data_IF_659728879512
#
_entry.id   IF_659728879512
#
_cell.length_a   1.000
_cell.length_b   1.000
_cell.length_c   1.000
_cell.angle_alpha   90.00
_cell.angle_beta   90.00
_cell.angle_gamma   90.00
#
_symmetry.space_group_name_H-M   'P 1'
#
loop_
_entity.id
_entity.type
_entity.pdbx_description
1 polymer ?
#
# COMPACT_ATOMS: atom_id res chain seq x y z
N UNK A 1 -19.45 -5.67 -18.85
CA UNK A 1 -18.62 -6.89 -18.59
C UNK A 1 -18.32 -7.61 -17.69
N UNK A 2 -18.50 -8.86 -17.49
CA UNK A 2 -18.66 -9.00 -16.02
C UNK A 2 -17.01 -9.16 -15.18
N UNK A 3 -17.44 -8.10 -14.15
CA UNK A 3 -16.03 -8.44 -13.55
C UNK A 3 -15.31 -9.85 -13.04
N UNK A 4 -14.00 -10.16 -13.61
CA UNK A 4 -13.08 -11.29 -13.72
C UNK A 4 -12.75 -11.42 -12.36
N UNK A 5 -13.46 -11.90 -11.85
CA UNK A 5 -13.22 -12.64 -10.17
C UNK A 5 -11.88 -13.81 -9.96
N UNK A 6 -11.15 -13.40 -11.04
CA UNK A 6 -9.65 -14.25 -10.82
C UNK A 6 -9.23 -13.98 -9.49
N UNK A 7 -8.95 -14.76 -9.02
CA UNK A 7 -8.28 -14.98 -7.45
C UNK A 7 -6.70 -14.43 -8.22
N UNK A 8 -6.48 -16.10 -8.92
CA UNK A 8 -4.77 -15.95 -9.52
C UNK A 8 -4.55 -15.70 -11.04
N UNK A 9 -3.91 -14.95 -10.92
CA UNK A 9 -3.37 -14.13 -12.36
C UNK A 9 -2.59 -15.46 -12.87
N UNK A 10 -2.07 -16.35 -12.57
CA UNK A 10 -0.94 -17.15 -13.19
C UNK A 10 -1.59 -19.04 -13.39
N UNK A 11 -1.60 -19.54 -14.30
CA UNK A 11 -1.73 -20.86 -14.35
C UNK A 11 -1.11 -21.72 -13.40
N UNK A 12 -1.42 -22.58 -12.11
CA UNK A 12 -0.52 -23.25 -11.31
C UNK A 12 0.62 -22.55 -10.74
N UNK A 13 0.13 -21.53 -10.11
CA UNK A 13 0.47 -20.56 -9.15
C UNK A 13 -0.60 -20.34 -7.95
N UNK A 14 -0.49 -20.66 -7.11
CA UNK A 14 -1.43 -20.19 -6.36
C UNK A 14 -0.75 -19.33 -4.97
N UNK A 15 0.73 -18.78 -5.15
CA UNK A 15 1.45 -17.98 -4.72
C UNK A 15 1.60 -16.30 -4.69
N UNK A 16 0.77 -15.93 -6.19
CA UNK A 16 0.45 -14.82 -6.20
C UNK A 16 -1.39 -14.38 -6.52
N UNK A 17 -1.52 -13.52 -6.07
CA UNK A 17 -3.06 -13.19 -5.78
C UNK A 17 -3.77 -11.46 -6.58
N UNK A 18 -4.60 -11.48 -7.58
CA UNK A 18 -5.37 -10.09 -7.35
C UNK A 18 -5.70 -9.81 -6.08
N UNK A 19 -5.12 -9.13 -5.78
CA UNK A 19 -5.30 -8.41 -4.26
C UNK A 19 -7.01 -7.99 -4.23
N UNK A 20 -7.32 -7.37 -5.29
CA UNK A 20 -8.63 -6.65 -5.39
C UNK A 20 -9.97 -7.98 -4.99
N UNK A 21 -9.48 -8.81 -5.24
CA UNK A 21 -10.39 -10.07 -5.63
C UNK A 21 -10.51 -10.78 -4.05
N UNK A 22 -9.77 -10.55 -3.45
CA UNK A 22 -9.77 -11.32 -2.03
C UNK A 22 -10.00 -10.31 -0.91
N UNK A 23 -9.90 -9.04 -1.15
CA UNK A 23 -10.53 -8.39 -0.13
C UNK A 23 -11.71 -7.98 0.26
N UNK A 24 -11.95 -8.46 1.68
CA UNK A 24 -13.45 -8.26 2.41
C UNK A 24 -13.75 -7.36 2.96
N UNK A 25 -12.50 -6.70 3.73
CA UNK A 25 -12.74 -5.51 4.56
C UNK A 25 -13.08 -4.14 3.71
N UNK A 26 -14.23 -3.44 3.90
CA UNK A 26 -14.94 -2.17 3.39
C UNK A 26 -13.41 -1.34 3.39
N UNK A 27 -12.78 -0.69 4.53
CA UNK A 27 -11.93 0.30 4.86
C UNK A 27 -10.54 -0.67 3.76
N UNK A 28 -10.36 -1.39 3.21
CA UNK A 28 -9.04 -1.70 2.13
C UNK A 28 -9.74 -1.53 1.25
N UNK A 29 -9.21 -0.85 0.53
CA UNK A 29 -9.65 -0.08 -0.63
C UNK A 29 -8.08 -0.59 -1.94
N UNK A 30 -8.18 -1.54 -2.96
CA UNK A 30 -7.53 -2.12 -3.96
C UNK A 30 -7.74 -2.03 -5.51
N UNK A 31 -7.09 -1.24 -6.25
CA UNK A 31 -7.02 -0.92 -7.57
C UNK A 31 -6.83 -2.18 -8.34
N UNK A 32 -7.67 -2.57 -9.65
CA UNK A 32 -7.34 -3.32 -10.57
C UNK A 32 -6.26 -3.67 -11.03
N UNK A 33 -5.68 -5.06 -11.25
CA UNK A 33 -4.65 -5.68 -11.60
C UNK A 33 -3.57 -5.51 -10.52
N UNK A 34 -3.62 -4.71 -9.46
CA UNK A 34 -2.87 -4.72 -8.45
C UNK A 34 -2.35 -6.37 -7.50
N UNK A 35 -1.40 -6.60 -7.36
CA UNK A 35 -0.77 -8.40 -6.91
C UNK A 35 -0.11 -8.36 -5.71
N UNK A 36 -0.36 -9.32 -4.92
CA UNK A 36 0.34 -9.57 -3.72
C UNK A 36 0.90 -10.95 -3.80
N UNK A 37 2.10 -11.15 -3.45
CA UNK A 37 3.00 -12.32 -3.88
C UNK A 37 3.32 -12.82 -2.21
N UNK A 38 3.05 -13.81 -2.04
CA UNK A 38 3.82 -14.46 -0.50
C UNK A 38 4.31 -16.14 -0.76
N UNK A 39 5.04 -16.31 -0.66
CA UNK A 39 5.60 -17.72 -0.95
C UNK A 39 6.26 -18.35 1.04
N UNK A 40 5.64 -17.68 1.66
CA UNK A 40 5.71 -18.24 3.13
C UNK A 40 4.34 -18.29 3.60
N UNK A 41 3.57 -17.83 3.35
CA UNK A 41 2.17 -17.94 4.04
C UNK A 41 1.11 -17.88 2.71
N UNK A 42 -0.05 -18.46 3.26
CA UNK A 42 -1.38 -18.33 2.13
C UNK A 42 -1.52 -16.69 1.51
N UNK A 43 -1.89 -15.61 0.74
CA UNK A 43 -1.85 -14.69 0.17
C UNK A 43 -3.17 -14.39 0.13
N UNK A 44 -4.02 -14.99 0.40
CA UNK A 44 -5.69 -14.55 1.10
C UNK A 44 -5.47 -14.55 2.01
N UNK A 45 -4.68 -14.55 3.07
CA UNK A 45 -4.45 -14.16 4.60
C UNK A 45 -3.95 -12.75 4.71
N UNK A 46 -4.02 -11.49 3.28
CA UNK A 46 -3.39 -10.42 3.15
C UNK A 46 -3.87 -9.99 4.02
N UNK A 47 -5.39 -9.66 4.26
CA UNK A 47 -6.03 -8.78 5.41
C UNK A 47 -5.51 -9.02 7.01
N UNK A 48 -5.24 -10.44 6.90
CA UNK A 48 -4.82 -10.59 8.55
C UNK A 48 -3.24 -10.70 8.70
N UNK A 49 -2.64 -10.58 7.87
CA UNK A 49 -1.16 -11.00 8.15
C UNK A 49 -0.26 -9.96 7.81
N UNK A 50 -0.79 -9.01 7.00
CA UNK A 50 -0.27 -7.64 6.36
C UNK A 50 -0.52 -6.67 6.60
N UNK A 51 -2.07 -6.54 7.11
CA UNK A 51 -2.76 -4.79 7.61
C UNK A 51 -2.61 -5.21 9.21
N UNK A 52 -2.17 -4.49 9.62
CA UNK A 52 -1.88 -4.72 11.52
C UNK A 52 -2.24 -3.30 11.82
N UNK A 53 -3.09 -3.90 12.97
CA UNK A 53 -3.49 -2.86 13.77
C UNK A 53 -4.85 -1.94 12.86
N UNK A 54 -5.28 -2.51 12.41
CA UNK A 54 -6.36 -1.91 11.30
C UNK A 54 -7.72 -1.98 12.20
N UNK A 55 -7.86 -1.29 13.22
CA UNK A 55 -9.39 -1.48 13.89
C UNK A 55 -10.38 -0.25 13.49
N UNK A 56 -12.13 -0.81 13.57
CA UNK A 56 -12.84 -0.10 12.59
C UNK A 56 -13.07 1.54 13.63
N UNK A 57 -12.61 1.17 14.64
CA UNK A 57 -12.53 2.58 15.98
C UNK A 57 -12.09 3.90 15.29
N UNK A 58 -10.67 3.42 14.62
CA UNK A 58 -9.92 4.99 14.06
C UNK A 58 -10.85 5.40 12.81
N UNK A 59 -11.55 4.60 11.36
CA UNK A 59 -11.85 4.79 10.70
C UNK A 59 -11.15 5.03 9.47
N UNK A 60 -9.86 4.87 9.70
CA UNK A 60 -8.75 4.32 9.02
C UNK A 60 -8.42 3.68 7.87
N UNK A 61 -8.14 3.93 6.30
CA UNK A 61 -8.43 2.72 5.69
C UNK A 61 -7.06 2.57 4.57
N UNK A 62 -6.86 1.19 4.51
CA UNK A 62 -5.47 0.78 3.27
C UNK A 62 -6.34 1.51 1.81
N UNK A 63 -5.52 2.02 1.22
CA UNK A 63 -6.00 2.66 -0.39
C UNK A 63 -4.61 2.08 -1.25
N UNK A 64 -5.08 1.25 -1.90
CA UNK A 64 -3.38 0.81 -2.63
C UNK A 64 -4.34 0.92 -4.04
N UNK A 65 -3.49 1.63 -5.44
CA UNK A 65 -4.19 2.16 -6.46
C UNK A 65 -3.76 0.86 -7.62
N UNK A 66 -4.34 0.89 -8.90
CA UNK A 66 -3.82 -0.15 -9.44
C UNK A 66 -2.43 -0.25 -10.28
N UNK A 67 -2.25 -1.87 -10.58
CA UNK A 67 -1.09 -2.41 -11.06
C UNK A 67 -0.16 -2.72 -9.70
N UNK A 68 0.01 -2.31 -8.88
CA UNK A 68 0.90 -2.34 -8.10
C UNK A 68 1.53 -3.80 -7.78
N UNK A 69 2.78 -4.25 -7.36
CA UNK A 69 3.41 -4.62 -6.81
C UNK A 69 3.73 -5.19 -5.71
N UNK A 70 3.22 -6.30 -4.47
CA UNK A 70 3.81 -6.47 -3.11
C UNK A 70 3.96 -7.44 -3.15
N UNK A 71 5.12 -7.47 -2.55
CA UNK A 71 5.99 -8.71 -2.37
C UNK A 71 5.90 -9.20 -0.71
N UNK A 72 6.14 -10.49 -0.91
CA UNK A 72 5.83 -11.13 0.41
C UNK A 72 6.43 -10.40 1.38
N UNK A 73 5.92 -10.72 2.84
CA UNK A 73 5.60 -10.37 4.04
C UNK A 73 5.66 -8.75 4.24
N UNK A 74 5.53 -7.82 3.44
CA UNK A 74 5.04 -6.34 3.70
C UNK A 74 4.02 -6.52 4.14
N UNK A 75 3.96 -5.25 5.09
CA UNK A 75 3.35 -4.93 6.32
C UNK A 75 2.77 -3.12 6.48
N UNK A 76 1.31 -2.98 6.70
CA UNK A 76 0.99 -1.96 6.67
C UNK A 76 0.71 -1.97 8.23
N UNK A 77 1.26 -1.02 9.09
CA UNK A 77 0.87 -0.52 10.49
C UNK A 77 0.14 1.06 10.52
N UNK A 78 -1.28 0.45 10.66
CA UNK A 78 -2.34 1.67 11.59
C UNK A 78 -1.96 2.03 12.87
N UNK A 79 -2.65 3.18 12.53
CA UNK A 79 -2.30 3.73 13.89
C UNK A 79 -2.72 3.21 15.14
N UNK A 80 -3.79 2.54 15.54
CA UNK A 80 -3.47 1.51 17.02
C UNK A 80 -2.28 0.94 17.04
N UNK A 81 -1.09 1.08 16.65
CA UNK A 81 0.02 0.38 17.06
C UNK A 81 0.66 1.35 17.64
N UNK A 82 0.25 2.81 17.48
CA UNK A 82 1.03 3.87 18.38
C UNK A 82 0.86 3.89 19.55
N UNK A 83 1.18 4.64 20.20
CA UNK A 83 0.41 5.35 21.73
C UNK A 83 0.63 6.81 21.79
N UNK A 84 -0.37 7.63 22.20
CA UNK A 84 -0.34 8.78 22.61
C UNK A 84 0.85 9.53 23.24
N UNK A 85 1.91 10.63 22.26
CA UNK A 85 2.52 11.03 22.69
C UNK A 85 2.42 12.38 23.46
N UNK A 86 1.28 12.63 23.80
CA UNK A 86 0.93 13.67 24.85
C UNK A 86 0.61 13.12 26.58
N UNK A 87 0.95 12.03 26.53
CA UNK A 87 0.33 11.34 28.02
C UNK A 87 1.97 11.29 28.89
N UNK A 88 1.71 11.33 29.85
CA UNK A 88 2.82 11.11 30.77
C UNK A 88 3.49 10.14 30.94
N UNK A 89 2.77 8.81 30.54
CA UNK A 89 2.99 7.48 30.33
C UNK A 89 2.77 6.60 28.93
N UNK A 90 3.54 6.10 28.50
CA UNK A 90 3.81 5.11 27.47
C UNK A 90 2.85 3.87 27.37
N UNK A 91 2.21 3.56 28.91
CA UNK A 91 1.28 2.56 29.18
C UNK A 91 -0.12 2.87 28.25
N UNK A 92 -0.73 2.24 28.11
CA UNK A 92 -2.27 2.77 27.24
C UNK A 92 -2.68 2.42 28.33
N UNK A 93 -3.11 3.22 29.51
CA UNK A 93 -4.37 2.67 30.01
C UNK A 93 -5.59 2.95 29.47
N UNK A 94 -6.39 3.92 28.80
CA UNK A 94 -7.49 3.68 28.10
C UNK A 94 -8.12 2.00 27.46
N UNK A 95 -7.17 1.62 27.12
CA UNK A 95 -7.28 -0.37 26.22
C UNK A 95 -7.55 -0.88 27.56
N UNK A 96 -7.32 -0.48 28.53
CA UNK A 96 -7.66 -1.77 29.81
C UNK A 96 -8.57 -0.88 30.57
N UNK A 97 -9.47 -0.03 30.14
CA UNK A 97 -10.34 0.90 30.65
C UNK A 97 -11.18 0.25 32.33
N UNK A 98 -11.64 -1.21 32.04
CA UNK A 98 -11.90 -2.27 33.02
C UNK A 98 -11.60 -2.68 34.55
N UNK A 99 -9.87 -2.63 33.58
CA UNK A 99 -9.14 -2.70 35.18
C UNK A 99 -8.37 -1.32 36.18
N UNK A 100 -8.51 -0.08 34.96
CA UNK A 100 -8.58 1.08 35.67
C UNK A 100 -9.42 2.12 35.98
N UNK A 101 -10.70 1.62 36.16
CA UNK A 101 -12.13 2.18 35.93
C UNK A 101 -12.37 3.39 35.14
N UNK A 102 -12.01 3.64 33.92
CA UNK A 102 -11.53 4.13 33.33
C UNK A 102 -13.21 4.30 32.18
N UNK A 103 -13.79 5.19 31.58
CA UNK A 103 -14.85 5.18 30.72
C UNK A 103 -14.09 4.76 29.36
N UNK A 104 -14.98 3.82 28.83
CA UNK A 104 -14.60 2.56 27.62
C UNK A 104 -14.78 4.00 26.29
N UNK A 105 -15.37 4.52 26.59
CA UNK A 105 -15.26 6.34 25.52
C UNK A 105 -13.64 6.38 25.29
N UNK A 106 -13.16 6.60 26.18
CA UNK A 106 -11.45 6.72 26.41
C UNK A 106 -10.90 5.49 25.31
N UNK A 107 -11.02 4.64 25.01
CA UNK A 107 -10.40 3.63 24.30
C UNK A 107 -9.67 4.62 23.02
N UNK A 108 -10.16 5.48 22.33
CA UNK A 108 -9.92 5.86 21.29
C UNK A 108 -8.62 6.71 21.73
N UNK A 109 -8.29 7.46 23.27
CA UNK A 109 -7.63 8.33 23.25
C UNK A 109 -6.06 7.77 23.55
N UNK A 110 -6.08 6.25 23.24
CA UNK A 110 -4.88 5.76 23.80
C UNK A 110 -3.52 6.10 22.99
N UNK A 111 -4.32 6.32 21.61
CA UNK A 111 -3.35 6.41 20.60
C UNK A 111 -3.58 7.71 19.68
N UNK A 112 -2.30 8.19 18.77
CA UNK A 112 -2.90 9.64 17.97
C UNK A 112 -3.25 9.00 16.67
N UNK A 113 -4.15 9.62 15.81
CA UNK A 113 -4.65 8.90 14.78
C UNK A 113 -3.85 9.77 13.88
N UNK A 114 -3.24 9.25 13.04
CA UNK A 114 -2.44 9.84 11.70
C UNK A 114 -3.18 9.36 10.36
N UNK A 115 -4.22 8.62 10.43
CA UNK A 115 -4.95 8.75 9.04
C UNK A 115 -4.88 7.34 8.39
N UNK A 116 -5.22 7.78 7.04
CA UNK A 116 -4.92 6.67 5.85
C UNK A 116 -3.39 6.24 5.31
N UNK A 117 -3.22 5.16 5.27
CA UNK A 117 -2.16 4.57 4.31
C UNK A 117 -2.59 4.81 2.92
N UNK A 118 -1.96 5.75 2.10
CA UNK A 118 -2.34 5.64 1.00
C UNK A 118 -1.29 5.46 0.01
N UNK A 119 -1.56 4.17 -1.15
CA UNK A 119 -0.72 3.81 -1.94
C UNK A 119 -1.00 4.12 -3.57
N UNK A 120 -0.50 5.02 -4.19
CA UNK A 120 -0.50 5.43 -5.78
C UNK A 120 -0.42 4.37 -6.90
N UNK A 121 -0.50 4.50 -7.71
CA UNK A 121 -0.76 3.18 -8.90
C UNK A 121 1.13 2.68 -9.25
N UNK A 122 1.00 1.62 -10.23
CA UNK A 122 2.54 1.24 -10.75
C UNK A 122 3.41 1.43 -9.41
N UNK A 123 2.73 0.86 -8.11
CA UNK A 123 3.95 0.96 -6.79
C UNK A 123 5.15 -0.24 -6.50
N UNK A 124 5.82 -0.54 -6.58
CA UNK A 124 6.45 -1.51 -6.16
C UNK A 124 7.15 -1.89 -4.75
N UNK A 125 6.39 -2.49 -3.72
CA UNK A 125 6.56 -2.56 -2.37
C UNK A 125 7.52 -3.97 -2.39
N UNK A 126 8.58 -3.48 -1.56
CA UNK A 126 9.54 -4.45 -1.57
C UNK A 126 9.55 -5.46 -0.60
N UNK A 127 10.01 -7.29 -0.52
CA UNK A 127 10.08 -8.13 0.59
C UNK A 127 10.41 -7.41 1.35
N UNK A 128 9.38 -7.41 2.42
CA UNK A 128 9.40 -7.32 4.15
C UNK A 128 9.53 -5.71 4.23
N UNK A 129 9.04 -4.57 3.47
CA UNK A 129 8.97 -3.50 3.90
C UNK A 129 7.52 -3.28 4.74
N UNK A 130 7.74 -2.14 5.10
CA UNK A 130 6.96 -1.58 6.34
C UNK A 130 6.44 -0.57 6.00
N UNK A 131 5.10 -0.03 5.91
CA UNK A 131 4.33 1.41 5.81
C UNK A 131 3.42 1.74 6.75
N UNK A 132 4.30 2.61 7.76
CA UNK A 132 3.59 3.11 8.94
C UNK A 132 2.24 3.89 8.44
N UNK A 133 1.34 4.31 9.50
CA UNK A 133 -0.05 4.89 9.61
C UNK A 133 0.24 6.39 8.87
N UNK A 134 -0.81 7.19 8.37
CA UNK A 134 -0.89 8.35 7.69
C UNK A 134 0.29 8.16 6.46
N UNK A 135 1.00 7.47 5.72
CA UNK A 135 1.75 7.31 4.81
C UNK A 135 0.68 7.76 3.88
N UNK A 136 1.72 8.25 2.73
CA UNK A 136 1.19 8.90 1.07
C UNK A 136 2.37 7.95 0.08
N UNK A 137 2.13 7.42 -0.68
CA UNK A 137 3.21 7.00 -1.44
C UNK A 137 3.02 7.34 -3.39
N UNK A 138 3.61 7.95 -3.42
CA UNK A 138 3.07 8.79 -4.99
C UNK A 138 3.50 7.05 -5.96
N UNK A 139 2.74 7.81 -7.21
CA UNK A 139 2.56 7.05 -8.16
C UNK A 139 4.07 6.10 -8.14
N UNK A 140 4.29 5.07 -9.17
CA UNK A 140 5.48 4.26 -9.80
C UNK A 140 6.50 4.37 -8.67
N UNK A 141 6.36 4.87 -7.80
CA UNK A 141 7.33 4.40 -6.86
C UNK A 141 7.70 3.40 -6.14
N UNK A 142 9.16 2.87 -5.65
CA UNK A 142 9.67 1.34 -5.40
C UNK A 142 9.78 1.90 -4.02
N UNK A 143 9.86 0.89 -2.86
CA UNK A 143 10.17 0.84 -2.07
C UNK A 143 10.70 -0.34 -1.67
N UNK A 144 12.40 -0.27 -1.02
CA UNK A 144 13.04 -1.41 -1.10
C UNK A 144 12.58 -2.52 -0.25
N UNK A 145 13.45 -3.37 -0.59
CA UNK A 145 13.33 -4.99 0.48
C UNK A 145 13.58 -4.02 2.17
N UNK A 146 12.93 -4.05 3.24
CA UNK A 146 13.28 -3.77 4.50
C UNK A 146 13.26 -2.72 4.69
N UNK A 147 12.61 -1.38 3.76
CA UNK A 147 12.54 -0.43 4.10
C UNK A 147 11.12 -0.18 5.15
N UNK A 148 11.47 0.48 6.33
CA UNK A 148 10.79 1.16 6.90
C UNK A 148 9.94 2.47 6.25
N UNK A 149 8.88 2.79 6.00
CA UNK A 149 8.48 4.18 5.07
C UNK A 149 7.32 5.10 6.39
N UNK A 150 8.50 6.31 6.54
CA UNK A 150 7.59 6.72 8.32
C UNK A 150 7.32 8.15 7.72
N UNK A 151 7.51 8.48 6.28
CA UNK A 151 7.03 9.65 5.70
C UNK A 151 6.25 9.26 4.22
N UNK A 152 5.76 10.27 3.60
CA UNK A 152 5.38 10.32 2.56
C UNK A 152 6.46 10.19 1.53
N UNK A 153 6.30 9.40 0.13
CA UNK A 153 7.46 9.00 -0.90
C UNK A 153 6.66 9.68 -1.89
N UNK A 154 7.68 10.90 -2.40
CA UNK A 154 7.46 11.39 -4.15
C UNK A 154 7.54 10.31 -5.16
N UNK A 155 6.29 10.89 -6.12
CA UNK A 155 5.96 9.87 -7.08
C UNK A 155 7.24 9.23 -8.07
N UNK A 156 7.82 8.77 -8.62
CA UNK A 156 8.79 7.56 -9.03
C UNK A 156 10.07 7.63 -8.15
N UNK A 157 9.97 7.59 -7.00
CA UNK A 157 11.03 7.67 -6.35
C UNK A 157 11.50 6.24 -5.40
N UNK A 158 12.85 5.82 -5.70
CA UNK A 158 13.10 4.68 -4.94
C UNK A 158 14.00 5.08 -3.42
N UNK A 159 13.47 4.55 -2.74
CA UNK A 159 13.84 4.39 -1.38
C UNK A 159 14.09 3.32 -1.09
N UNK A 160 14.80 3.38 0.19
CA UNK A 160 15.55 2.28 1.15
C UNK A 160 15.84 2.94 2.65
N UNK A 161 16.09 1.51 3.56
CA UNK A 161 16.32 1.72 4.57
C UNK A 161 15.87 2.08 5.89
N UNK A 162 15.74 2.15 7.19
CA UNK A 162 15.27 2.21 8.18
C UNK A 162 16.16 3.40 9.16
N UNK A 163 14.99 4.94 9.03
CA UNK A 163 13.38 4.42 8.33
C UNK A 163 13.94 5.13 6.74
N UNK A 164 13.18 4.56 5.91
CA UNK A 164 13.37 5.03 4.58
C UNK A 164 13.60 5.95 3.60
N UNK A 165 14.86 5.96 3.09
CA UNK A 165 15.01 7.85 2.35
C UNK A 165 15.53 7.42 0.97
N UNK A 166 14.99 8.50 0.59
CA UNK A 166 15.27 8.30 -1.26
C UNK A 166 16.74 8.08 -1.71
N UNK A 167 16.61 7.05 -2.44
CA UNK A 167 18.11 7.02 -2.92
C UNK A 167 18.22 7.58 -4.26
N UNK A 168 17.45 7.13 -5.25
CA UNK A 168 16.96 8.20 -6.65
C UNK A 168 16.14 8.12 -6.98
N UNK A 169 15.43 8.93 -7.99
CA UNK A 169 14.06 8.78 -9.09
C UNK A 169 14.35 7.19 -10.36
N UNK A 170 13.25 7.15 -10.41
CA UNK A 170 13.23 5.84 -11.50
C UNK A 170 13.67 6.67 -12.81
N UNK A 171 13.59 7.81 -13.05
CA UNK A 171 13.55 8.26 -14.36
C UNK A 171 13.68 9.95 -14.14
N UNK A 172 13.85 10.80 -14.94
CA UNK A 172 14.18 12.44 -15.31
C UNK A 172 13.01 13.03 -14.89
N UNK A 173 12.66 14.57 -14.65
CA UNK A 173 12.12 15.17 -14.43
C UNK A 173 10.71 15.49 -15.50
N UNK A 174 11.10 15.50 -16.55
CA UNK A 174 10.64 15.45 -17.84
C UNK A 174 9.68 14.12 -18.25
N UNK A 175 10.50 13.08 -17.90
CA UNK A 175 9.67 11.46 -18.03
C UNK A 175 8.73 11.76 -17.44
N UNK A 176 9.14 12.03 -15.84
CA UNK A 176 8.22 11.27 -14.68
C UNK A 176 6.74 12.72 -15.32
N UNK A 177 7.15 14.18 -15.38
CA UNK A 177 6.04 14.50 -15.52
C UNK A 177 5.12 14.05 -16.55
N UNK A 178 5.55 13.41 -17.68
CA UNK A 178 5.17 13.04 -18.94
C UNK A 178 4.17 11.82 -18.48
N UNK A 179 4.64 11.00 -17.70
CA UNK A 179 4.15 9.55 -16.79
C UNK A 179 3.01 10.42 -16.57
N UNK A 180 2.79 11.29 -15.38
CA UNK A 180 1.41 12.06 -14.55
C UNK A 180 1.05 11.98 -15.61
N UNK A 181 0.85 12.48 -16.35
CA UNK A 181 0.22 13.15 -17.43
C UNK A 181 -0.73 12.20 -17.95
N UNK A 182 0.08 11.07 -18.50
CA UNK A 182 -0.56 10.02 -19.33
C UNK A 182 -1.04 8.96 -18.83
N UNK A 183 -1.14 8.62 -17.49
CA UNK A 183 -1.61 7.81 -16.22
C UNK A 183 -1.71 6.90 -16.87
N UNK A 184 -1.36 6.00 -17.56
CA UNK A 184 -1.64 5.08 -18.78
C UNK A 184 -2.25 3.55 -18.00
N UNK A 185 -2.69 3.23 -16.47
CA UNK A 185 -3.37 2.95 -15.54
C UNK A 185 -4.77 2.72 -15.17
N UNK A 186 -4.94 4.63 -16.03
CA UNK A 186 -6.32 4.66 -16.70
C UNK A 186 -6.78 4.23 -17.83
N UNK A 187 -5.95 3.68 -18.43
CA UNK A 187 -6.65 3.46 -20.22
C UNK A 187 -7.11 2.34 -19.92
N UNK A 188 -8.43 2.41 -21.42
CA UNK A 188 -8.91 1.10 -21.46
C UNK A 188 -7.92 -0.38 -21.28
N UNK A 189 -8.26 -1.69 -21.39
CA UNK A 189 -7.65 -2.33 -21.24
C UNK A 189 -7.19 -2.60 -22.90
N UNK A 190 -7.79 -2.96 -23.64
CA UNK A 190 -7.48 -3.08 -25.29
C UNK A 190 -6.36 -1.87 -24.94
N UNK A 191 -6.79 -0.75 -24.50
CA UNK A 191 -5.70 0.27 -25.07
C UNK A 191 -3.94 0.03 -24.47
N UNK A 192 -4.24 -0.22 -23.23
CA UNK A 192 -2.94 -0.85 -22.58
C UNK A 192 -2.36 -1.98 -23.32
N UNK A 193 -3.01 -3.04 -23.99
CA UNK A 193 -2.48 -4.36 -24.96
C UNK A 193 -2.07 -3.61 -26.25
N UNK A 194 -2.28 -2.44 -26.57
CA UNK A 194 -1.86 -2.18 -28.00
C UNK A 194 -0.60 -1.44 -27.36
N UNK A 195 -0.31 -0.65 -26.51
CA UNK A 195 0.98 -0.05 -26.22
C UNK A 195 1.73 -0.90 -24.94
N UNK A 196 1.57 -2.21 -25.18
CA UNK A 196 2.12 -2.63 -23.79
C UNK A 196 3.72 -3.21 -24.33
N UNK A 197 4.22 -3.72 -25.36
CA UNK A 197 5.88 -3.12 -25.87
C UNK A 197 6.27 -1.95 -25.61
N UNK A 198 5.46 -0.67 -25.43
CA UNK A 198 6.25 0.58 -25.62
C UNK A 198 6.58 0.76 -23.44
N UNK A 199 5.67 0.36 -23.14
CA UNK A 199 5.40 0.45 -21.86
C UNK A 199 6.33 -0.10 -20.95
N UNK A 200 6.79 -1.58 -21.49
CA UNK A 200 7.73 -2.42 -20.86
C UNK A 200 8.79 -2.17 -21.40
N UNK A 201 9.34 -1.57 -22.59
CA UNK A 201 10.74 -1.14 -23.21
C UNK A 201 11.03 0.06 -22.76
N UNK A 202 10.48 0.79 -22.08
CA UNK A 202 10.24 2.44 -21.42
C UNK A 202 10.15 3.42 -22.80
N UNK A 203 9.81 3.12 -23.85
CA UNK A 203 9.64 4.22 -24.75
C UNK A 203 8.40 5.09 -25.15
N UNK A 204 9.03 6.19 -23.78
CA UNK A 204 7.61 6.74 -23.24
C UNK A 204 7.09 8.12 -24.67
N UNK A 205 8.28 8.23 -25.55
CA UNK A 205 7.79 9.30 -26.78
C UNK A 205 6.68 7.95 -28.03
N UNK A 206 6.59 6.89 -27.58
CA UNK A 206 5.34 6.47 -28.26
C UNK A 206 4.31 6.05 -27.84
N UNK A 207 4.00 6.60 -26.51
CA UNK A 207 2.38 6.34 -25.88
C UNK A 207 2.01 7.93 -26.29
N UNK A 208 0.52 7.68 -26.19
CA UNK A 208 -0.22 8.76 -26.83
C UNK A 208 -0.24 9.91 -25.46
N UNK A 209 -0.34 11.25 -25.88
CA UNK A 209 -1.20 12.01 -24.73
C UNK A 209 -2.41 11.93 -24.08
#
# INVERSE_FOLDING_TARGET
MAENKKIYPRTNDSGTVYLKNIITNQNIIVGDYTIYNDFVSDPVQFEKKNVLYHYPINKDRLIIGKFCSIACGAKFIFTSANHTLNSLSTYPFPIFFEEWNLDKKNVATAWDNKGDIVIGNDVWIGYEAVVLSGVHIGDGAIIGTRAVVTKDIPPYAIVGGVPAKEIRKRFDEETISKLKQIEWWNWPFDKIQQFLPYIMNGEIDKLPE
#
